data_IF_532031658184
#
_entry.id   IF_532031658184
#
_cell.length_a   1.000
_cell.length_b   1.000
_cell.length_c   1.000
_cell.angle_alpha   90.00
_cell.angle_beta   90.00
_cell.angle_gamma   90.00
#
_symmetry.space_group_name_H-M   'P 1'
#
loop_
_entity.id
_entity.type
_entity.pdbx_description
1 polymer ?
#
# COMPACT_ATOMS: atom_id res chain seq x y z
N UNK A 1 0.80 -32.07 -6.46
CA UNK A 1 0.48 -32.80 -5.63
C UNK A 1 -0.98 -32.13 -5.67
N UNK A 2 -1.82 -32.72 -5.36
CA UNK A 2 -3.32 -32.50 -5.07
C UNK A 2 -3.63 -32.43 -3.55
N UNK A 3 -4.64 -31.48 -2.81
CA UNK A 3 -5.37 -30.00 -1.93
C UNK A 3 -6.53 -30.57 -2.20
N UNK A 4 -6.89 -30.94 -1.21
CA UNK A 4 -8.33 -30.54 -0.43
C UNK A 4 -9.06 -29.07 0.20
N UNK A 5 -9.84 -28.36 -0.33
CA UNK A 5 -9.94 -27.25 -0.34
C UNK A 5 -11.84 -26.62 0.24
N UNK A 6 -12.59 -27.15 1.21
CA UNK A 6 -13.58 -27.08 1.50
C UNK A 6 -14.46 -25.86 1.41
N UNK A 7 -15.59 -26.14 1.22
CA UNK A 7 -16.38 -24.78 1.49
C UNK A 7 -17.82 -24.59 1.45
N UNK A 8 -18.36 -23.90 2.49
CA UNK A 8 -19.78 -23.63 2.66
C UNK A 8 -20.08 -22.18 2.64
N UNK A 9 -21.61 -22.24 2.19
CA UNK A 9 -21.95 -21.30 2.27
C UNK A 9 -23.52 -21.24 2.57
N UNK A 10 -24.29 -19.95 3.14
CA UNK A 10 -25.88 -20.20 3.27
C UNK A 10 -26.01 -18.97 3.33
N UNK A 11 -27.17 -18.84 2.45
CA UNK A 11 -28.07 -17.68 2.19
C UNK A 11 -29.54 -17.57 2.89
N UNK A 12 -29.65 -16.74 3.33
CA UNK A 12 -31.10 -16.52 4.16
C UNK A 12 -32.21 -15.49 3.05
N UNK A 13 -32.90 -14.97 2.63
CA UNK A 13 -33.92 -14.31 1.89
C UNK A 13 -35.07 -13.94 3.10
N UNK A 14 -34.31 -13.11 3.90
CA UNK A 14 -35.22 -12.84 5.25
C UNK A 14 -36.70 -12.33 4.38
N UNK A 15 -36.95 -11.30 3.75
CA UNK A 15 -37.74 -10.83 2.88
C UNK A 15 -39.18 -11.81 2.83
N UNK A 16 -38.54 -12.91 2.16
CA UNK A 16 -40.21 -13.88 1.71
C UNK A 16 -40.53 -14.80 2.73
N UNK A 17 -40.01 -14.11 4.40
CA UNK A 17 -40.46 -14.77 5.19
C UNK A 17 -42.40 -14.03 5.58
N UNK A 18 -42.80 -14.63 5.75
CA UNK A 18 -44.26 -14.74 6.18
C UNK A 18 -44.35 -13.45 6.96
N UNK A 19 -43.34 -13.06 7.95
CA UNK A 19 -43.43 -11.73 8.59
C UNK A 19 -43.11 -10.49 7.87
N UNK A 20 -42.30 -10.94 6.80
CA UNK A 20 -41.58 -9.11 5.94
C UNK A 20 -42.17 -9.35 4.86
N UNK A 21 -42.80 -10.41 4.47
CA UNK A 21 -43.38 -10.56 2.86
C UNK A 21 -43.72 -9.11 2.87
N UNK A 22 -45.37 -8.77 3.56
CA UNK A 22 -46.13 -8.08 3.34
C UNK A 22 -45.90 -6.22 3.63
N UNK A 23 -44.02 -6.71 4.06
CA UNK A 23 -43.78 -5.03 4.34
C UNK A 23 -44.13 -4.16 3.42
N UNK A 24 -43.85 -3.00 3.38
CA UNK A 24 -44.30 -1.47 2.79
C UNK A 24 -42.70 -1.01 2.15
N UNK A 25 -41.69 -1.60 3.41
CA UNK A 25 -40.76 -0.43 3.48
C UNK A 25 -39.28 -1.59 3.25
N UNK A 26 -39.64 -2.76 3.67
CA UNK A 26 -38.43 -3.34 3.46
C UNK A 26 -38.25 -4.75 1.96
N UNK A 27 -37.75 -4.24 0.79
CA UNK A 27 -38.19 -4.74 -0.68
C UNK A 27 -37.58 -5.82 -0.62
N UNK A 28 -35.83 -5.86 -0.28
CA UNK A 28 -35.20 -7.09 -0.16
C UNK A 28 -34.22 -7.19 1.49
N UNK A 29 -34.18 -7.98 2.03
CA UNK A 29 -33.42 -8.34 3.15
C UNK A 29 -32.86 -9.97 2.86
N UNK A 30 -31.75 -9.86 2.65
CA UNK A 30 -30.78 -10.87 2.72
C UNK A 30 -29.67 -11.12 3.70
N UNK A 31 -29.83 -12.30 4.10
CA UNK A 31 -28.14 -12.57 5.21
C UNK A 31 -27.34 -13.72 4.25
N UNK A 32 -26.16 -13.71 4.49
CA UNK A 32 -25.37 -14.35 3.85
C UNK A 32 -23.86 -14.48 5.00
N UNK A 33 -23.96 -16.14 5.04
CA UNK A 33 -22.78 -16.81 5.76
C UNK A 33 -21.84 -17.39 4.60
N UNK A 34 -20.43 -17.51 4.76
CA UNK A 34 -19.58 -17.94 4.22
C UNK A 34 -18.74 -18.06 4.97
N UNK A 35 -18.05 -19.99 4.71
CA UNK A 35 -16.36 -20.45 5.02
C UNK A 35 -16.21 -20.87 4.15
N UNK A 36 -14.73 -21.18 3.88
CA UNK A 36 -13.74 -21.84 2.96
C UNK A 36 -12.40 -21.89 2.67
N UNK A 37 -12.04 -22.48 2.44
CA UNK A 37 -10.45 -22.55 2.24
C UNK A 37 -9.84 -22.71 0.73
N UNK A 38 -8.84 -22.10 0.54
CA UNK A 38 -8.25 -22.29 -0.68
C UNK A 38 -7.12 -22.24 -0.86
N UNK A 39 -6.54 -22.93 -1.58
CA UNK A 39 -5.13 -23.39 -1.56
C UNK A 39 -4.46 -22.20 -2.95
N UNK A 40 -2.72 -21.44 -2.52
CA UNK A 40 -2.02 -21.30 -4.00
C UNK A 40 -0.77 -22.02 -3.83
N UNK A 41 -0.54 -22.53 -5.29
CA UNK A 41 0.42 -23.05 -5.33
C UNK A 41 1.30 -22.57 -6.09
N UNK A 42 1.91 -20.94 -5.52
CA UNK A 42 2.65 -20.61 -6.31
C UNK A 42 3.93 -20.84 -6.34
N UNK A 43 4.08 -22.01 -6.22
CA UNK A 43 5.44 -22.59 -6.58
C UNK A 43 5.62 -23.14 -8.36
N UNK A 44 6.94 -22.90 -8.73
CA UNK A 44 6.90 -23.08 -10.06
C UNK A 44 7.07 -24.36 -10.29
N UNK A 45 7.01 -24.85 -11.54
CA UNK A 45 7.15 -26.44 -11.96
C UNK A 45 8.53 -26.84 -11.51
N UNK A 46 8.71 -27.89 -10.81
CA UNK A 46 10.05 -28.54 -10.46
C UNK A 46 10.78 -27.35 -9.18
N UNK A 47 10.18 -26.43 -8.64
CA UNK A 47 10.72 -25.93 -7.89
C UNK A 47 10.99 -26.45 -6.57
N UNK A 48 10.55 -27.76 -6.19
CA UNK A 48 10.75 -28.27 -5.11
C UNK A 48 12.18 -29.70 -4.79
N UNK A 49 12.77 -29.18 -6.25
CA UNK A 49 14.11 -29.72 -6.54
C UNK A 49 15.05 -29.04 -7.15
N UNK A 50 16.43 -29.34 -6.86
CA UNK A 50 17.38 -28.57 -7.97
C UNK A 50 17.41 -28.66 -8.89
N UNK A 51 17.62 -27.21 -9.67
CA UNK A 51 17.46 -27.38 -11.38
C UNK A 51 19.15 -27.03 -11.83
N UNK A 52 19.48 -27.25 -12.75
CA UNK A 52 20.57 -26.38 -13.68
C UNK A 52 20.47 -25.19 -14.23
N UNK A 53 21.15 -24.78 -14.19
CA UNK A 53 21.07 -23.35 -15.54
C UNK A 53 22.08 -23.02 -15.77
N UNK A 54 21.94 -22.48 -17.20
CA UNK A 54 23.43 -22.31 -17.52
C UNK A 54 24.09 -20.63 -17.32
N UNK A 55 25.29 -20.43 -17.07
CA UNK A 55 25.24 -19.06 -16.88
C UNK A 55 25.98 -18.74 -17.95
N UNK A 56 25.63 -17.38 -18.25
CA UNK A 56 26.20 -16.43 -19.31
C UNK A 56 26.72 -15.56 -19.17
N UNK A 57 27.10 -15.53 -17.54
CA UNK A 57 28.16 -14.21 -17.02
C UNK A 57 29.33 -14.58 -16.81
N UNK A 58 29.79 -16.16 -16.47
CA UNK A 58 30.85 -17.05 -16.23
C UNK A 58 31.10 -17.40 -17.56
N UNK A 59 32.49 -17.37 -18.72
CA UNK A 59 32.70 -18.11 -19.85
C UNK A 59 34.15 -18.30 -19.43
N UNK A 60 34.41 -19.71 -19.46
CA UNK A 60 36.08 -20.31 -19.62
C UNK A 60 36.52 -20.70 -20.43
N UNK A 61 37.68 -20.15 -20.78
CA UNK A 61 38.17 -20.53 -22.31
C UNK A 61 38.60 -19.08 -23.25
N UNK A 62 39.47 -19.07 -24.42
CA UNK A 62 39.73 -18.20 -25.25
C UNK A 62 38.32 -18.94 -26.45
N UNK A 63 38.49 -17.75 -27.67
CA UNK A 63 37.59 -18.08 -28.54
C UNK A 63 38.19 -18.76 -29.65
N UNK A 64 39.97 -19.16 -29.34
CA UNK A 64 40.40 -20.43 -29.91
C UNK A 64 40.74 -21.70 -29.28
N UNK A 65 40.20 -21.51 -27.97
CA UNK A 65 40.64 -22.83 -27.77
C UNK A 65 39.08 -23.36 -26.87
N UNK A 66 38.00 -23.27 -27.87
CA UNK A 66 36.76 -23.25 -26.73
C UNK A 66 36.15 -22.66 -25.85
N UNK A 67 34.92 -22.38 -26.15
CA UNK A 67 33.85 -21.51 -24.78
C UNK A 67 33.50 -22.45 -24.26
N UNK A 68 33.81 -22.67 -22.62
CA UNK A 68 32.85 -23.62 -21.80
C UNK A 68 32.25 -22.81 -20.35
N UNK A 69 30.74 -22.94 -21.08
CA UNK A 69 29.53 -22.64 -20.55
C UNK A 69 29.52 -23.02 -19.06
N UNK A 70 29.64 -22.79 -17.77
CA UNK A 70 28.96 -23.64 -16.84
C UNK A 70 28.17 -23.95 -16.19
N UNK A 71 27.63 -25.29 -16.17
CA UNK A 71 26.42 -25.35 -15.31
C UNK A 71 26.16 -25.26 -13.94
N UNK A 72 25.11 -24.84 -13.64
CA UNK A 72 25.47 -24.05 -12.05
C UNK A 72 24.33 -24.84 -11.27
N UNK A 73 23.76 -24.81 -10.05
CA UNK A 73 22.29 -25.34 -9.90
C UNK A 73 21.88 -24.15 -9.34
N UNK A 74 20.45 -23.63 -10.17
CA UNK A 74 19.76 -22.46 -9.84
C UNK A 74 19.15 -22.17 -8.29
N UNK A 75 18.93 -23.17 -7.68
CA UNK A 75 18.32 -23.18 -6.45
C UNK A 75 18.59 -24.33 -5.70
N UNK A 76 18.00 -24.62 -4.00
CA UNK A 76 18.62 -25.50 -3.31
C UNK A 76 16.77 -26.15 -3.36
N UNK A 77 17.39 -27.64 -3.15
CA UNK A 77 16.07 -28.19 -3.41
C UNK A 77 15.20 -28.32 -1.88
N UNK A 78 14.00 -27.74 -2.08
CA UNK A 78 13.45 -27.86 -0.87
C UNK A 78 11.93 -29.19 -1.20
N UNK A 79 11.96 -29.97 -0.82
CA UNK A 79 10.95 -31.02 -1.02
C UNK A 79 9.75 -31.16 -0.14
N UNK A 80 9.77 -30.49 1.34
CA UNK A 80 8.80 -29.91 2.16
C UNK A 80 7.86 -28.94 1.70
N UNK A 81 8.40 -28.04 0.48
CA UNK A 81 7.18 -27.35 -0.05
C UNK A 81 5.94 -27.07 -0.16
N UNK A 82 4.88 -26.66 0.36
CA UNK A 82 3.44 -27.19 0.54
C UNK A 82 2.58 -25.84 0.09
N UNK A 83 1.38 -25.83 -0.22
CA UNK A 83 0.55 -25.14 -0.54
C UNK A 83 0.40 -24.21 0.25
N UNK A 84 0.39 -22.61 -0.05
CA UNK A 84 -0.16 -21.73 0.67
C UNK A 84 -1.65 -21.84 1.22
N UNK A 85 -2.18 -21.72 2.44
CA UNK A 85 -4.11 -22.36 2.73
C UNK A 85 -4.33 -20.66 3.58
N UNK A 86 -5.21 -20.70 2.80
CA UNK A 86 -6.48 -19.26 3.02
C UNK A 86 -7.47 -19.97 3.31
N UNK A 87 -7.61 -19.32 4.72
CA UNK A 87 -9.01 -19.99 5.48
C UNK A 87 -9.94 -18.17 5.59
N UNK A 88 -11.53 -18.38 5.18
CA UNK A 88 -11.68 -16.89 5.44
C UNK A 88 -13.08 -17.41 5.61
N UNK A 89 -13.45 -16.11 6.46
CA UNK A 89 -14.84 -16.40 7.04
C UNK A 89 -15.46 -15.11 6.02
N UNK A 90 -16.85 -15.18 5.67
CA UNK A 90 -17.72 -14.38 5.10
C UNK A 90 -19.19 -14.26 6.45
N UNK A 91 -19.15 -12.70 6.62
CA UNK A 91 -20.54 -12.59 7.12
C UNK A 91 -21.26 -11.35 5.91
N UNK A 92 -22.32 -11.32 5.65
CA UNK A 92 -23.34 -10.23 4.48
C UNK A 92 -24.43 -9.72 4.92
N UNK A 93 -24.90 -8.10 4.26
CA UNK A 93 -26.17 -8.29 4.78
C UNK A 93 -26.70 -7.45 3.40
N UNK A 94 -27.33 -8.07 2.60
CA UNK A 94 -27.65 -7.04 1.48
C UNK A 94 -29.83 -6.63 1.76
N UNK A 95 -29.86 -5.40 1.69
CA UNK A 95 -30.87 -4.69 1.85
C UNK A 95 -31.09 -3.50 0.84
N UNK A 96 -32.86 -3.76 0.85
CA UNK A 96 -33.31 -2.35 -0.31
C UNK A 96 -34.49 -2.29 0.56
N UNK A 97 -35.00 -0.91 0.46
CA UNK A 97 -35.88 -0.09 1.24
C UNK A 97 -36.53 0.72 0.48
N UNK A 98 -37.56 1.20 0.93
CA UNK A 98 -38.54 2.20 -0.01
C UNK A 98 -38.78 2.17 -1.12
N UNK A 99 -39.28 1.23 -1.84
CA UNK A 99 -39.50 0.76 -3.43
C UNK A 99 -38.12 0.55 -3.98
N UNK A 100 -36.59 0.08 -3.72
CA UNK A 100 -35.86 -0.42 -4.19
C UNK A 100 -34.61 1.08 -4.24
N UNK A 101 -35.38 2.42 -3.77
CA UNK A 101 -34.62 3.81 -3.61
C UNK A 101 -33.31 4.06 -2.79
N UNK A 102 -33.31 2.84 -1.46
CA UNK A 102 -32.36 2.71 -1.18
C UNK A 102 -31.82 1.67 -1.09
N UNK A 103 -30.59 1.23 -1.55
CA UNK A 103 -29.97 -0.23 -1.53
C UNK A 103 -28.28 -0.52 -0.95
N UNK A 104 -28.21 -1.41 -0.05
CA UNK A 104 -26.77 -1.87 -0.07
C UNK A 104 -26.82 -3.02 0.51
N UNK A 105 -25.69 -3.04 0.86
CA UNK A 105 -24.33 -4.46 1.24
C UNK A 105 -23.43 -4.01 2.32
N UNK A 106 -23.52 -4.66 3.32
CA UNK A 106 -22.29 -4.42 3.94
C UNK A 106 -21.92 -5.91 4.32
N UNK A 107 -20.34 -6.77 4.56
CA UNK A 107 -20.21 -7.63 3.98
C UNK A 107 -18.64 -7.42 5.43
N UNK A 108 -18.55 -8.49 6.41
CA UNK A 108 -17.65 -8.63 7.22
C UNK A 108 -16.74 -9.65 7.00
N UNK A 109 -15.58 -9.91 6.82
CA UNK A 109 -14.70 -10.97 6.62
C UNK A 109 -13.27 -10.89 7.28
N UNK A 110 -13.13 -12.22 7.80
CA UNK A 110 -11.77 -12.54 8.79
C UNK A 110 -11.01 -13.48 7.45
N UNK A 111 -9.67 -12.97 6.99
CA UNK A 111 -9.50 -14.40 6.60
C UNK A 111 -7.80 -14.43 6.59
N UNK A 112 -7.29 -15.55 6.96
CA UNK A 112 -6.09 -15.80 7.45
C UNK A 112 -5.74 -17.18 6.42
N UNK A 113 -4.09 -16.48 5.79
CA UNK A 113 -3.42 -17.40 5.05
C UNK A 113 -2.16 -17.52 6.03
N UNK A 114 -2.14 -19.29 5.67
CA UNK A 114 -0.85 -19.96 6.34
C UNK A 114 -0.24 -20.33 5.36
N UNK A 115 1.26 -20.91 5.93
CA UNK A 115 2.40 -21.49 5.11
C UNK A 115 2.83 -20.71 3.75
N UNK A 116 3.25 -19.46 4.19
CA UNK A 116 3.23 -17.96 3.05
C UNK A 116 4.13 -18.89 2.50
N UNK A 117 4.46 -18.52 1.05
CA UNK A 117 5.97 -18.88 -0.15
C UNK A 117 6.67 -17.87 0.07
N UNK A 118 7.79 -18.00 0.67
CA UNK A 118 8.30 -16.81 1.10
C UNK A 118 10.11 -17.11 0.46
N UNK A 119 10.67 -16.06 0.22
CA UNK A 119 12.15 -16.20 -0.34
C UNK A 119 12.60 -15.46 0.46
N UNK A 120 13.55 -16.86 1.20
CA UNK A 120 14.68 -16.29 2.62
C UNK A 120 16.19 -15.81 1.79
N UNK A 121 16.56 -14.84 1.90
CA UNK A 121 18.10 -14.31 1.69
C UNK A 121 18.57 -15.35 2.79
N UNK A 122 20.00 -15.99 2.50
CA UNK A 122 20.72 -16.91 3.13
C UNK A 122 22.05 -16.23 2.75
N UNK A 123 22.86 -17.05 3.57
CA UNK A 123 24.00 -16.28 3.51
C UNK A 123 24.97 -16.62 2.10
N UNK A 124 25.90 -15.80 1.01
CA UNK A 124 26.37 -16.18 -0.10
C UNK A 124 27.15 -17.55 0.16
N UNK A 125 28.05 -17.39 1.26
CA UNK A 125 28.72 -18.48 1.72
C UNK A 125 28.24 -20.02 0.93
N UNK A 126 26.65 -19.84 1.44
CA UNK A 126 25.96 -21.46 0.91
C UNK A 126 25.72 -21.58 -0.72
N UNK A 127 26.33 -20.50 -1.62
CA UNK A 127 26.42 -20.94 -3.13
C UNK A 127 25.02 -19.88 -3.38
N UNK A 128 24.17 -19.72 -2.66
CA UNK A 128 23.10 -19.21 -3.43
C UNK A 128 22.13 -18.21 -2.53
N UNK A 129 21.62 -16.93 -3.20
CA UNK A 129 21.12 -16.06 -2.41
C UNK A 129 20.06 -15.87 -1.65
N UNK A 130 19.11 -16.79 -1.96
CA UNK A 130 18.15 -17.51 -1.71
C UNK A 130 17.58 -18.76 -1.66
N UNK A 131 16.27 -19.08 -0.97
CA UNK A 131 15.75 -20.10 -0.88
C UNK A 131 13.87 -19.93 -0.32
N UNK A 132 13.51 -21.06 -1.08
CA UNK A 132 12.09 -20.48 -1.09
C UNK A 132 11.60 -21.56 0.32
N UNK A 133 10.64 -21.35 0.79
CA UNK A 133 10.35 -21.94 1.82
C UNK A 133 9.06 -21.43 2.34
N UNK A 134 7.75 -22.71 2.76
CA UNK A 134 6.83 -22.46 3.35
C UNK A 134 6.60 -21.47 5.21
N UNK A 135 6.75 -20.41 5.02
CA UNK A 135 6.62 -19.63 6.62
C UNK A 135 6.18 -18.27 6.40
N UNK A 136 5.23 -18.25 7.79
CA UNK A 136 4.52 -17.12 8.04
C UNK A 136 3.07 -17.07 7.64
N UNK A 137 2.35 -16.27 8.77
CA UNK A 137 0.93 -16.45 8.68
C UNK A 137 0.43 -14.90 8.41
N UNK A 138 -0.67 -14.90 7.84
CA UNK A 138 -1.21 -13.16 7.69
C UNK A 138 -2.36 -13.35 7.65
N UNK A 139 -3.07 -12.23 9.02
CA UNK A 139 -4.37 -12.37 8.93
C UNK A 139 -4.74 -10.78 7.94
N UNK A 140 -6.25 -10.72 7.43
CA UNK A 140 -7.11 -9.79 7.17
C UNK A 140 -8.29 -9.72 7.22
N UNK A 141 -8.61 -8.55 8.19
CA UNK A 141 -9.93 -8.68 8.74
C UNK A 141 -10.23 -7.28 7.99
N UNK A 142 -11.67 -7.33 7.69
CA UNK A 142 -12.60 -5.79 7.31
C UNK A 142 -14.05 -6.17 7.11
N UNK A 143 -14.37 -4.71 7.19
CA UNK A 143 -15.66 -4.52 6.88
C UNK A 143 -16.35 -3.77 5.49
N UNK A 144 -16.92 -3.93 4.47
CA UNK A 144 -16.59 -3.22 3.52
C UNK A 144 -18.54 -2.81 3.43
N UNK A 145 -19.05 -1.81 3.52
CA UNK A 145 -19.99 -1.14 2.95
C UNK A 145 -20.19 -0.34 1.63
N UNK A 146 -21.52 -0.66 0.84
CA UNK A 146 -21.72 -0.47 -0.57
C UNK A 146 -23.38 0.13 -0.02
N UNK A 147 -23.53 1.37 -0.60
CA UNK A 147 -24.77 2.17 -0.38
C UNK A 147 -25.06 2.79 -1.87
N UNK A 148 -26.45 2.74 -1.91
CA UNK A 148 -27.04 3.51 -3.48
C UNK A 148 -28.31 3.70 -2.82
N UNK A 149 -28.45 5.20 -3.60
CA UNK A 149 -29.42 6.06 -3.49
C UNK A 149 -30.27 6.80 -4.69
N UNK A 150 -31.41 6.47 -5.53
CA UNK A 150 -32.07 6.44 -5.96
C UNK A 150 -33.26 7.71 -5.44
N UNK A 151 -32.13 8.95 -5.72
CA UNK A 151 -33.22 10.12 -4.60
C UNK A 151 -34.33 10.51 -5.54
N UNK A 152 -34.34 10.92 -6.96
CA UNK A 152 -35.18 11.53 -7.54
C UNK A 152 -35.30 10.81 -8.98
N UNK A 153 -36.68 10.00 -9.53
CA UNK A 153 -36.09 9.51 -10.68
C UNK A 153 -38.47 10.10 -11.53
N UNK A 154 -37.80 11.10 -12.18
CA UNK A 154 -39.27 11.56 -13.19
C UNK A 154 -38.48 11.71 -14.73
N UNK A 155 -39.45 11.94 -15.41
CA UNK A 155 -39.28 12.30 -16.86
C UNK A 155 -38.24 13.14 -17.18
N UNK A 156 -38.17 14.03 -16.05
CA UNK A 156 -37.77 15.43 -16.31
C UNK A 156 -36.47 15.43 -15.33
N UNK A 157 -36.39 14.66 -14.63
CA UNK A 157 -35.12 14.77 -13.56
C UNK A 157 -35.06 13.69 -13.10
N UNK A 158 -33.62 13.10 -13.29
CA UNK A 158 -33.31 11.85 -12.53
C UNK A 158 -31.79 12.21 -11.71
N UNK A 159 -31.76 11.75 -10.44
CA UNK A 159 -30.93 12.25 -9.73
C UNK A 159 -30.32 10.92 -9.14
N UNK A 160 -29.10 9.85 -9.16
CA UNK A 160 -29.01 9.05 -8.29
C UNK A 160 -27.68 9.08 -7.45
N UNK A 161 -27.29 8.57 -6.48
CA UNK A 161 -25.41 8.50 -6.32
C UNK A 161 -25.31 7.10 -5.22
N UNK A 162 -24.15 7.01 -5.24
CA UNK A 162 -23.65 5.71 -4.75
C UNK A 162 -22.53 5.75 -4.07
N UNK A 163 -22.11 5.27 -2.92
CA UNK A 163 -20.63 4.79 -2.53
C UNK A 163 -20.33 3.49 -1.76
N UNK A 164 -18.65 3.25 -1.74
CA UNK A 164 -18.61 2.22 -1.15
C UNK A 164 -17.77 2.76 -0.37
N UNK A 165 -16.83 2.12 0.76
CA UNK A 165 -16.14 2.21 2.12
C UNK A 165 -15.69 0.77 2.18
N UNK A 166 -14.26 0.52 2.36
CA UNK A 166 -14.17 -0.63 2.48
C UNK A 166 -12.70 0.13 3.45
N UNK A 167 -12.56 -0.91 4.63
CA UNK A 167 -11.27 -1.24 5.97
C UNK A 167 -11.16 -2.01 5.98
N UNK A 168 -9.78 -2.03 6.08
CA UNK A 168 -9.09 -3.60 5.95
C UNK A 168 -7.91 -3.18 6.75
N UNK A 169 -8.06 -4.47 7.60
CA UNK A 169 -6.61 -4.51 8.61
C UNK A 169 -5.71 -5.40 8.15
N UNK A 170 -4.95 -5.46 8.31
CA UNK A 170 -3.24 -6.83 7.73
C UNK A 170 -2.75 -6.45 9.08
N UNK A 171 -2.59 -8.12 9.28
CA UNK A 171 -1.72 -8.31 11.02
C UNK A 171 -0.49 -9.58 9.95
N UNK A 172 0.58 -9.41 10.54
CA UNK A 172 1.88 -10.35 10.54
C UNK A 172 1.56 -11.48 11.97
N UNK A 173 0.72 -12.44 11.66
CA UNK A 173 0.35 -13.24 12.64
C UNK A 173 1.99 -14.15 13.13
N UNK A 174 2.71 -14.42 11.96
CA UNK A 174 3.77 -15.14 12.29
C UNK A 174 4.70 -14.80 10.93
N UNK A 175 6.00 -14.39 11.00
CA UNK A 175 7.24 -14.51 10.35
C UNK A 175 8.08 -15.54 10.06
N UNK A 176 7.63 -16.23 10.83
CA UNK A 176 8.67 -18.04 10.82
C UNK A 176 10.05 -17.74 10.48
N UNK A 177 10.36 -16.38 11.12
CA UNK A 177 12.21 -16.03 11.55
C UNK A 177 12.18 -15.93 13.11
N UNK A 178 13.69 -16.35 13.20
CA UNK A 178 13.85 -16.07 14.65
C UNK A 178 13.63 -14.85 15.11
N UNK A 179 13.39 -14.74 16.44
CA UNK A 179 13.26 -12.98 17.34
C UNK A 179 15.00 -13.34 17.45
N UNK A 180 14.83 -11.60 17.36
CA UNK A 180 16.03 -10.50 17.41
C UNK A 180 15.61 -9.29 18.43
N UNK A 181 16.95 -8.14 18.60
CA UNK A 181 16.51 -7.60 19.31
C UNK A 181 15.77 -6.42 18.08
N UNK A 182 14.81 -5.90 17.85
CA UNK A 182 14.65 -4.95 17.70
C UNK A 182 13.97 -3.84 18.53
N UNK A 183 14.48 -2.90 17.88
CA UNK A 183 14.58 -1.87 18.55
C UNK A 183 13.49 -0.71 18.05
N UNK A 184 12.47 -0.01 19.12
CA UNK A 184 11.12 0.47 19.44
C UNK A 184 11.20 1.86 20.36
N UNK A 185 11.35 2.94 20.60
CA UNK A 185 10.95 4.12 21.02
C UNK A 185 12.66 4.29 22.03
N UNK A 186 13.57 3.67 21.84
CA UNK A 186 15.00 3.64 22.93
C UNK A 186 14.82 2.44 23.58
N UNK A 187 14.38 1.27 22.95
CA UNK A 187 14.12 0.09 23.92
C UNK A 187 14.29 -0.98 22.67
N UNK A 188 14.88 -2.19 23.25
CA UNK A 188 15.40 -3.52 22.77
C UNK A 188 13.93 -4.40 23.11
N UNK A 189 13.27 -4.65 22.08
CA UNK A 189 12.15 -5.88 22.06
C UNK A 189 13.03 -7.26 21.05
N UNK A 190 12.65 -8.35 21.86
CA UNK A 190 12.90 -9.90 21.39
C UNK A 190 12.08 -10.19 20.55
N UNK A 191 11.76 -9.84 18.89
CA UNK A 191 10.80 -9.68 17.93
C UNK A 191 11.04 -10.52 16.96
N UNK A 192 10.36 -11.14 16.43
CA UNK A 192 10.93 -11.59 14.82
C UNK A 192 10.52 -10.57 13.92
N UNK A 193 11.33 -10.06 12.89
CA UNK A 193 11.36 -9.11 11.63
C UNK A 193 12.40 -9.34 10.87
N UNK A 194 11.35 -8.73 9.51
CA UNK A 194 13.10 -8.27 8.35
C UNK A 194 12.50 -7.01 7.52
N UNK A 195 13.67 -6.39 7.59
CA UNK A 195 13.72 -5.47 6.75
C UNK A 195 13.23 -5.28 5.17
N UNK A 196 12.71 -4.48 4.64
CA UNK A 196 12.28 -4.62 3.27
C UNK A 196 13.59 -4.12 2.09
N UNK A 197 12.73 -3.86 1.06
CA UNK A 197 13.68 -3.77 -0.03
C UNK A 197 14.46 -2.13 0.20
N UNK A 198 15.66 -2.15 0.45
CA UNK A 198 16.30 -0.33 -0.01
C UNK A 198 15.84 0.58 -0.88
N UNK A 199 15.47 1.38 -0.44
CA UNK A 199 15.48 3.04 -0.88
C UNK A 199 17.08 3.11 -1.21
N UNK A 200 17.41 3.37 -2.64
CA UNK A 200 18.59 4.39 -2.78
C UNK A 200 18.83 5.37 -3.48
N UNK A 201 19.87 5.80 -3.15
CA UNK A 201 20.13 7.61 -3.50
C UNK A 201 21.59 6.95 -4.31
N UNK A 202 21.37 6.36 -5.63
CA UNK A 202 22.47 5.79 -5.87
C UNK A 202 23.10 4.46 -5.59
N UNK A 203 24.97 5.31 -5.32
CA UNK A 203 25.67 4.15 -4.68
C UNK A 203 25.93 4.87 -3.41
N UNK A 204 25.65 5.95 -3.11
CA UNK A 204 26.18 6.76 -2.15
C UNK A 204 25.00 6.08 -0.69
N UNK A 205 23.72 6.15 -0.74
CA UNK A 205 22.42 5.50 0.12
C UNK A 205 21.77 4.23 0.00
N UNK A 206 21.82 3.49 0.82
CA UNK A 206 21.37 2.42 0.31
C UNK A 206 20.50 1.62 1.86
N UNK A 207 19.74 2.05 2.36
CA UNK A 207 18.59 1.75 3.55
C UNK A 207 17.71 1.13 3.40
N UNK A 208 16.62 0.36 4.21
CA UNK A 208 15.45 -0.29 3.99
C UNK A 208 14.39 0.80 4.56
N UNK A 209 13.04 1.50 4.14
CA UNK A 209 12.62 3.01 4.50
C UNK A 209 11.59 1.96 5.16
N UNK A 210 11.29 0.39 5.18
CA UNK A 210 9.71 -0.63 5.85
C UNK A 210 10.60 -1.74 6.56
N UNK A 211 10.10 -2.12 7.31
CA UNK A 211 10.25 -3.13 8.25
C UNK A 211 8.45 -4.03 8.02
N UNK A 212 8.63 -4.94 8.24
CA UNK A 212 8.06 -6.28 8.99
C UNK A 212 8.31 -7.05 10.12
N UNK A 213 7.07 -6.27 10.81
CA UNK A 213 7.52 -7.10 12.43
C UNK A 213 6.54 -7.89 12.70
N UNK A 214 6.72 -8.89 13.35
CA UNK A 214 5.46 -9.97 13.95
C UNK A 214 4.31 -9.13 14.45
N UNK A 215 3.34 -9.39 14.83
CA UNK A 215 2.60 -9.03 15.61
C UNK A 215 1.74 -7.46 15.00
N UNK A 216 2.34 -6.71 14.24
CA UNK A 216 2.30 -5.74 13.66
C UNK A 216 1.51 -5.33 12.11
N UNK A 217 0.81 -4.42 11.68
CA UNK A 217 0.71 -4.23 10.37
C UNK A 217 1.44 -4.25 9.54
N UNK A 218 1.96 -4.54 7.72
CA UNK A 218 2.49 -4.82 6.98
C UNK A 218 3.11 -4.20 6.70
N UNK A 219 4.45 -4.10 6.06
CA UNK A 219 5.09 -3.16 5.50
C UNK A 219 5.61 -1.44 6.41
N UNK A 220 5.42 -1.11 7.22
CA UNK A 220 5.63 -0.15 8.42
C UNK A 220 6.78 0.41 7.91
N UNK A 221 6.51 1.79 8.43
CA UNK A 221 8.08 2.49 7.43
C UNK A 221 8.69 2.57 9.01
N UNK A 222 9.61 2.52 8.89
CA UNK A 222 10.71 2.30 9.77
C UNK A 222 11.56 2.98 9.56
N UNK A 223 12.52 3.76 10.68
CA UNK A 223 13.56 4.79 10.54
C UNK A 223 13.94 5.65 11.56
N UNK A 224 14.02 6.96 11.08
CA UNK A 224 14.21 8.08 12.85
C UNK A 224 13.21 9.30 12.52
N UNK A 225 12.51 9.53 13.82
CA UNK A 225 12.11 10.74 13.81
C UNK A 225 12.49 11.76 13.95
N UNK A 226 12.13 13.15 13.69
CA UNK A 226 13.41 14.43 13.71
C UNK A 226 12.11 15.48 14.41
N UNK A 227 12.88 16.35 14.93
CA UNK A 227 12.74 17.38 15.52
C UNK A 227 12.76 18.77 15.29
N UNK A 228 13.07 18.90 14.22
CA UNK A 228 13.36 20.06 13.05
C UNK A 228 14.87 20.05 12.65
N UNK A 229 15.58 21.29 12.87
CA UNK A 229 16.59 21.78 12.31
C UNK A 229 17.43 22.74 13.56
N UNK A 230 18.92 22.02 14.17
CA UNK A 230 19.26 22.46 14.96
C UNK A 230 20.06 23.64 14.65
N UNK A 231 19.27 24.71 15.56
CA UNK A 231 19.86 26.37 15.54
C UNK A 231 21.30 26.82 16.24
N UNK A 232 21.42 28.07 15.90
CA UNK A 232 22.61 28.59 16.43
C UNK A 232 23.07 28.63 17.95
N UNK A 233 21.93 28.84 18.55
CA UNK A 233 21.55 28.87 20.12
C UNK A 233 21.49 27.73 20.85
N UNK A 234 21.26 26.50 19.99
CA UNK A 234 21.10 24.95 20.64
C UNK A 234 22.27 24.77 21.66
N UNK A 235 22.42 24.06 22.38
CA UNK A 235 23.42 23.69 23.32
C UNK A 235 23.18 21.90 23.09
N UNK A 236 22.11 21.43 23.38
CA UNK A 236 21.88 19.69 23.37
C UNK A 236 21.90 19.04 21.80
N UNK A 237 23.34 19.57 21.32
CA UNK A 237 23.39 18.65 20.47
C UNK A 237 24.44 17.32 20.47
N UNK A 238 23.30 16.30 19.42
CA UNK A 238 23.73 15.08 19.83
C UNK A 238 25.24 14.99 19.15
N UNK A 239 26.18 14.07 19.38
CA UNK A 239 27.37 13.68 19.10
C UNK A 239 27.88 13.84 17.52
N UNK A 240 28.69 14.36 16.78
CA UNK A 240 29.03 15.45 15.51
C UNK A 240 28.13 15.97 14.61
N UNK A 241 26.90 16.21 15.54
CA UNK A 241 25.85 17.59 14.92
C UNK A 241 26.22 18.69 15.29
N UNK A 242 26.28 19.22 14.12
CA UNK A 242 26.60 21.17 14.20
C UNK A 242 24.44 21.72 13.69
N UNK A 243 24.84 23.30 14.30
CA UNK A 243 23.36 24.26 13.80
C UNK A 243 23.43 24.15 12.18
N UNK A 244 22.39 23.75 12.05
CA UNK A 244 21.99 23.54 10.39
C UNK A 244 21.49 22.10 10.40
N UNK A 245 21.86 20.81 11.03
CA UNK A 245 21.87 19.91 10.51
C UNK A 245 20.47 19.09 11.22
N UNK A 246 19.64 18.50 10.35
CA UNK A 246 18.48 17.69 10.83
C UNK A 246 18.82 17.42 12.70
N UNK A 247 17.91 17.88 13.49
CA UNK A 247 17.31 17.12 14.66
C UNK A 247 16.97 16.04 14.82
N UNK A 248 17.92 14.52 14.70
CA UNK A 248 17.20 13.49 15.14
C UNK A 248 16.81 13.40 16.40
N UNK A 249 15.62 12.87 17.07
CA UNK A 249 15.09 12.78 18.78
C UNK A 249 15.74 11.63 18.88
N UNK A 250 16.91 11.88 19.85
CA UNK A 250 17.79 10.54 20.62
C UNK A 250 16.42 9.75 21.88
N UNK A 251 15.97 8.58 21.29
CA UNK A 251 14.81 8.21 21.56
C UNK A 251 15.35 7.58 23.53
N UNK A 252 16.35 6.69 23.44
CA UNK A 252 16.91 6.72 24.82
C UNK A 252 17.51 7.60 25.09
N UNK A 253 18.24 8.93 25.23
CA UNK A 253 18.62 9.94 26.11
C UNK A 253 19.92 9.52 26.34
N UNK A 254 20.86 8.69 25.26
CA UNK A 254 22.21 8.79 25.42
C UNK A 254 22.92 9.25 24.96
N UNK A 255 22.79 10.25 24.39
CA UNK A 255 23.02 11.46 23.46
C UNK A 255 24.04 11.16 22.03
N UNK A 256 23.76 9.76 21.72
CA UNK A 256 24.59 9.38 20.34
C UNK A 256 23.24 9.21 19.26
N UNK A 257 23.04 9.50 18.20
CA UNK A 257 21.97 8.32 17.40
C UNK A 257 22.30 6.88 16.63
N UNK A 258 21.81 6.22 16.96
CA UNK A 258 22.54 5.09 16.58
C UNK A 258 20.62 3.99 16.25
N UNK A 259 20.88 2.99 15.90
CA UNK A 259 20.06 1.71 15.89
C UNK A 259 18.93 1.93 16.79
N UNK A 260 19.35 2.33 18.33
CA UNK A 260 18.15 2.19 19.75
C UNK A 260 17.50 3.55 19.31
N UNK A 261 17.68 4.49 18.39
CA UNK A 261 16.78 5.31 18.40
C UNK A 261 15.47 5.09 16.45
N UNK A 262 15.65 3.98 16.74
CA UNK A 262 14.67 4.01 15.73
C UNK A 262 13.60 3.44 16.18
N UNK A 263 12.24 3.87 15.14
CA UNK A 263 11.16 3.85 15.55
C UNK A 263 10.01 3.77 14.09
N UNK A 264 8.72 3.28 14.36
CA UNK A 264 8.25 3.30 13.23
C UNK A 264 7.18 4.85 12.94
N UNK A 265 7.81 5.14 11.84
CA UNK A 265 8.08 6.56 11.44
C UNK A 265 6.23 6.89 10.30
N UNK A 266 5.86 6.26 9.95
CA UNK A 266 5.06 6.04 8.95
C UNK A 266 4.13 4.74 9.07
N UNK A 267 2.95 4.84 8.15
CA UNK A 267 2.25 3.35 7.82
C UNK A 267 1.72 3.65 6.43
N UNK A 268 2.24 2.91 5.54
CA UNK A 268 1.15 2.25 4.32
C UNK A 268 0.31 1.69 4.44
N UNK A 269 -0.44 1.57 5.11
CA UNK A 269 -1.89 0.80 5.11
C UNK A 269 -2.48 1.84 5.17
N UNK A 270 -4.06 2.07 4.43
CA UNK A 270 -4.85 3.03 4.89
C UNK A 270 -5.64 2.87 5.67
N UNK A 271 -6.39 3.56 6.47
CA UNK A 271 -7.19 3.10 7.31
C UNK A 271 -8.74 3.32 6.70
N UNK A 272 -8.83 3.41 5.56
CA UNK A 272 -10.08 3.21 4.43
C UNK A 272 -10.23 3.51 3.10
N UNK A 273 -10.43 2.84 2.34
CA UNK A 273 -10.51 3.51 0.51
C UNK A 273 -12.22 3.83 0.53
N UNK A 274 -12.09 4.54 -0.54
CA UNK A 274 -13.92 4.66 -0.84
C UNK A 274 -13.96 5.48 -1.95
N UNK A 275 -15.22 5.01 -2.52
CA UNK A 275 -15.89 5.33 -3.87
C UNK A 275 -16.94 6.52 -3.85
N UNK A 276 -16.91 7.16 -4.79
CA UNK A 276 -18.26 7.79 -4.93
C UNK A 276 -18.99 7.81 -6.37
N UNK A 277 -19.77 7.43 -6.47
CA UNK A 277 -20.50 7.74 -7.95
C UNK A 277 -21.56 8.49 -7.88
N UNK A 278 -21.58 9.41 -8.94
CA UNK A 278 -22.94 10.58 -8.79
C UNK A 278 -23.39 10.43 -10.71
N UNK A 279 -24.78 10.32 -10.64
CA UNK A 279 -25.30 10.54 -11.75
C UNK A 279 -26.70 11.44 -11.40
N UNK A 280 -26.83 11.99 -12.74
CA UNK A 280 -27.54 13.11 -12.68
C UNK A 280 -28.03 13.26 -14.16
N UNK A 281 -29.46 13.21 -14.55
CA UNK A 281 -30.28 13.39 -15.98
C UNK A 281 -31.32 14.76 -15.91
N UNK A 282 -31.18 15.77 -16.07
CA UNK A 282 -31.93 17.20 -16.73
C UNK A 282 -32.02 16.98 -17.98
N UNK A 283 -33.67 16.15 -18.26
CA UNK A 283 -34.38 16.04 -19.92
C UNK A 283 -33.05 15.70 -20.79
N UNK A 284 -32.55 16.17 -21.40
CA UNK A 284 -31.97 15.75 -22.72
C UNK A 284 -30.19 15.85 -22.00
N UNK A 285 -29.64 16.13 -20.71
CA UNK A 285 -28.96 16.62 -20.57
C UNK A 285 -28.35 15.56 -19.27
N UNK A 286 -27.05 14.68 -19.50
CA UNK A 286 -26.43 13.24 -18.45
C UNK A 286 -25.26 14.49 -18.12
N UNK A 287 -25.31 13.65 -16.79
CA UNK A 287 -23.98 14.04 -16.13
C UNK A 287 -23.44 12.76 -15.07
N UNK A 288 -22.15 12.13 -15.05
CA UNK A 288 -21.89 11.31 -14.35
C UNK A 288 -20.64 11.56 -14.11
N UNK A 289 -20.46 11.35 -12.22
CA UNK A 289 -19.13 11.18 -11.76
C UNK A 289 -18.75 9.85 -11.07
N UNK A 290 -17.55 9.92 -11.17
CA UNK A 290 -16.90 9.10 -10.68
C UNK A 290 -15.64 8.99 -10.02
N UNK A 291 -15.66 9.45 -8.48
CA UNK A 291 -14.96 9.68 -7.16
C UNK A 291 -13.98 8.56 -6.64
N UNK A 292 -12.87 8.16 -6.34
CA UNK A 292 -11.74 7.12 -5.74
C UNK A 292 -11.23 8.13 -4.86
N UNK A 293 -10.98 7.39 -3.64
CA UNK A 293 -9.81 8.28 -2.69
C UNK A 293 -9.37 6.65 -1.88
N UNK A 294 -8.52 7.05 -1.03
CA UNK A 294 -7.50 6.44 0.21
C UNK A 294 -7.87 7.35 0.79
N UNK A 295 -7.74 6.88 2.06
CA UNK A 295 -7.38 7.51 3.15
C UNK A 295 -6.43 6.94 4.61
N UNK A 296 -5.93 7.88 5.16
CA UNK A 296 -5.13 7.09 6.04
C UNK A 296 -3.71 6.66 5.77
N UNK A 297 -3.36 6.43 4.69
CA UNK A 297 -1.72 5.92 4.34
C UNK A 297 -0.89 7.04 4.30
N UNK A 298 0.69 6.55 4.46
CA UNK A 298 1.70 7.46 4.15
C UNK A 298 2.25 6.51 2.78
N UNK A 299 3.51 7.73 2.40
CA UNK A 299 3.85 7.71 1.46
C UNK A 299 5.50 7.57 1.46
N UNK A 300 6.54 6.89 1.55
CA UNK A 300 7.82 7.42 1.33
C UNK A 300 7.82 8.46 0.11
N UNK A 301 8.34 9.73 -0.19
CA UNK A 301 8.61 9.65 -1.40
C UNK A 301 9.82 9.72 -1.34
N UNK A 302 10.98 8.95 -2.50
CA UNK A 302 11.79 9.02 -2.57
C UNK A 302 12.74 10.05 -3.26
N UNK A 303 11.72 11.26 -3.82
CA UNK A 303 12.26 12.47 -4.43
C UNK A 303 13.16 13.59 -3.41
N UNK A 304 11.95 13.72 -2.22
CA UNK A 304 12.52 13.88 -1.06
C UNK A 304 14.38 13.84 -0.67
N UNK A 305 14.22 12.63 -0.64
CA UNK A 305 15.63 11.89 -0.48
C UNK A 305 16.94 12.07 -1.27
N UNK A 306 16.21 12.27 -2.80
CA UNK A 306 17.17 12.95 -3.59
C UNK A 306 17.32 14.08 -4.10
N UNK A 307 16.29 14.91 -4.05
CA UNK A 307 16.34 16.55 -5.10
C UNK A 307 15.72 16.93 -3.26
N UNK A 308 15.49 16.43 -2.86
CA UNK A 308 14.58 17.68 -1.27
C UNK A 308 16.17 18.26 -0.74
N UNK A 309 17.15 17.33 -0.49
CA UNK A 309 18.37 17.01 0.34
C UNK A 309 19.60 17.51 -0.49
N UNK A 310 20.30 18.55 0.20
CA UNK A 310 21.18 19.45 -0.49
C UNK A 310 22.76 18.64 -0.60
N UNK A 311 22.46 18.02 -0.17
CA UNK A 311 24.02 17.09 0.21
C UNK A 311 24.91 16.24 -0.60
N UNK A 312 24.40 16.12 -2.06
CA UNK A 312 25.51 15.79 -3.01
C UNK A 312 25.98 16.95 -3.67
N UNK A 313 27.46 16.47 -4.09
CA UNK A 313 27.65 17.12 -5.10
C UNK A 313 27.77 17.02 -5.93
N UNK A 314 27.35 17.80 -7.09
CA UNK A 314 27.15 17.85 -8.75
C UNK A 314 25.78 16.99 -8.73
N UNK A 315 24.69 17.78 -7.81
CA UNK A 315 23.30 17.34 -7.76
C UNK A 315 22.47 18.13 -7.96
N UNK A 316 21.32 18.40 -8.46
CA UNK A 316 20.10 19.38 -8.59
C UNK A 316 19.53 19.04 -7.17
N UNK A 317 19.25 20.38 -7.30
CA UNK A 317 18.10 20.15 -5.93
C UNK A 317 16.96 21.06 -6.16
N UNK A 318 15.86 21.09 -4.96
CA UNK A 318 14.84 21.56 -5.15
C UNK A 318 14.95 23.31 -5.23
N UNK A 319 14.60 23.80 -5.72
CA UNK A 319 14.92 25.49 -5.18
C UNK A 319 14.28 25.93 -3.85
N UNK A 320 13.35 24.92 -3.74
CA UNK A 320 12.43 25.79 -2.26
C UNK A 320 14.05 25.45 -1.40
N UNK A 321 14.18 23.91 -1.58
CA UNK A 321 15.64 23.57 -0.66
C UNK A 321 17.01 24.52 -0.67
N UNK A 322 16.89 24.80 -1.85
CA UNK A 322 17.99 25.96 -2.12
C UNK A 322 18.10 26.97 -1.37
N UNK A 323 16.97 27.74 -1.74
CA UNK A 323 16.78 28.92 -1.22
C UNK A 323 16.50 29.40 0.31
N UNK A 324 15.56 27.94 0.82
CA UNK A 324 15.44 28.30 2.24
C UNK A 324 16.10 27.40 2.91
N UNK A 325 17.77 26.87 2.56
CA UNK A 325 18.33 25.99 3.53
C UNK A 325 18.88 27.16 4.72
N UNK A 326 18.86 26.19 5.97
CA UNK A 326 19.03 26.88 6.84
C UNK A 326 21.16 28.02 6.45
N UNK A 327 21.07 29.02 7.22
CA UNK A 327 21.97 29.85 7.54
C UNK A 327 21.73 30.47 9.00
N UNK A 328 23.05 31.08 9.55
CA UNK A 328 23.09 31.65 11.17
C UNK A 328 22.34 33.17 10.58
N UNK A 329 22.56 33.31 9.05
CA UNK A 329 21.38 34.93 9.10
C UNK A 329 20.26 34.54 8.53
N UNK A 330 19.78 33.21 8.25
CA UNK A 330 18.41 33.00 7.56
C UNK A 330 18.69 31.33 8.33
N UNK A 331 17.73 31.55 9.37
CA UNK A 331 17.44 30.31 10.42
C UNK A 331 16.70 29.64 9.56
N UNK A 332 15.97 28.53 9.77
CA UNK A 332 15.29 27.61 9.01
C UNK A 332 14.66 26.07 9.81
N UNK A 333 13.60 25.93 10.06
CA UNK A 333 13.87 24.71 10.97
C UNK A 333 12.96 23.58 9.75
N UNK A 334 12.86 23.67 8.83
CA UNK A 334 12.51 22.99 7.33
C UNK A 334 13.14 22.29 6.45
N UNK A 335 14.58 23.59 6.46
CA UNK A 335 15.03 22.71 5.12
C UNK A 335 16.79 22.76 6.38
N UNK A 336 17.05 21.66 6.22
CA UNK A 336 18.67 21.97 7.10
C UNK A 336 19.60 22.78 5.71
N UNK A 337 21.10 22.87 6.37
CA UNK A 337 22.22 23.73 5.78
C UNK A 337 22.73 23.00 4.59
N UNK A 338 23.16 23.50 3.42
CA UNK A 338 23.46 23.05 2.72
C UNK A 338 24.59 22.37 2.86
N UNK A 339 25.11 21.17 2.84
CA UNK A 339 26.36 20.37 2.72
C UNK A 339 26.51 18.96 2.56
N UNK A 340 28.03 18.36 3.13
CA UNK A 340 28.02 16.84 2.69
C UNK A 340 28.50 16.63 4.21
N UNK A 341 27.95 15.49 4.32
CA UNK A 341 28.09 14.82 5.61
C UNK A 341 26.98 15.14 6.78
N UNK A 342 26.35 15.35 6.45
CA UNK A 342 25.18 15.92 7.70
C UNK A 342 24.43 15.09 8.39
N UNK A 343 24.32 15.06 9.85
CA UNK A 343 23.57 14.28 10.38
C UNK A 343 22.00 14.01 10.08
N UNK A 344 21.44 13.16 9.70
CA UNK A 344 20.45 12.31 9.20
C UNK A 344 20.37 12.53 7.95
N UNK A 345 21.64 12.48 7.10
CA UNK A 345 21.36 12.92 5.75
C UNK A 345 21.75 11.39 4.86
N UNK A 346 21.89 10.36 5.76
CA UNK A 346 22.44 8.89 5.49
C UNK A 346 20.96 8.06 5.81
N UNK A 347 20.19 8.87 6.59
CA UNK A 347 18.96 8.27 7.32
C UNK A 347 18.00 8.37 6.79
N UNK A 348 16.92 7.04 6.43
CA UNK A 348 15.50 7.12 6.49
C UNK A 348 15.04 7.70 7.73
N UNK A 349 14.49 9.15 7.47
CA UNK A 349 13.23 10.04 8.82
C UNK A 349 12.13 9.85 7.72
N UNK A 350 11.51 10.20 9.23
CA UNK A 350 9.71 11.06 8.96
C UNK A 350 9.70 12.32 7.84
N UNK A 351 10.83 12.82 7.86
CA UNK A 351 10.74 13.67 6.81
C UNK A 351 10.61 13.53 5.24
N UNK A 352 10.79 12.03 4.94
CA UNK A 352 10.44 11.73 3.51
C UNK A 352 8.91 10.99 3.26
N UNK A 353 8.65 10.67 4.66
CA UNK A 353 7.43 10.40 4.91
C UNK A 353 6.02 11.33 4.84
N UNK A 354 5.20 11.19 4.05
CA UNK A 354 4.34 12.32 3.63
C UNK A 354 2.73 11.85 3.85
N UNK A 355 1.68 12.40 3.76
CA UNK A 355 0.40 11.60 3.75
C UNK A 355 0.08 11.41 2.50
N UNK A 356 -0.36 9.87 2.05
CA UNK A 356 -1.00 9.80 0.75
C UNK A 356 -2.00 9.77 0.81
N UNK A 357 -2.76 10.32 1.99
CA UNK A 357 -4.16 10.67 1.10
C UNK A 357 -4.76 11.32 0.32
N UNK A 358 -5.80 10.70 -0.45
CA UNK A 358 -5.96 11.53 -1.50
C UNK A 358 -8.15 11.32 -1.94
N UNK A 359 -8.40 12.26 -2.82
CA UNK A 359 -9.07 12.11 -3.23
C UNK A 359 -9.93 12.73 -4.98
N UNK A 360 -9.67 11.54 -5.76
CA UNK A 360 -9.49 12.08 -7.32
C UNK A 360 -10.59 11.82 -7.92
N UNK A 361 -11.03 12.70 -8.95
CA UNK A 361 -12.12 12.72 -9.58
C UNK A 361 -11.58 11.88 -11.10
N UNK A 362 -12.26 10.39 -10.94
CA UNK A 362 -11.46 9.91 -11.65
C UNK A 362 -12.01 9.76 -13.30
N UNK A 363 -13.65 10.46 -12.87
CA UNK A 363 -13.77 10.51 -14.20
C UNK A 363 -15.36 11.64 -14.03
N UNK A 364 -15.38 11.63 -15.63
CA UNK A 364 -16.61 12.96 -15.61
C UNK A 364 -17.25 12.43 -17.30
N UNK A 365 -17.98 12.40 -17.26
CA UNK A 365 -18.93 12.39 -18.37
C UNK A 365 -19.71 13.43 -18.74
N UNK A 366 -20.48 14.24 -19.23
CA UNK A 366 -20.88 15.04 -19.52
C UNK A 366 -21.49 14.54 -21.14
N UNK A 367 -22.85 14.42 -21.63
CA UNK A 367 -23.83 14.05 -22.39
C UNK A 367 -25.11 14.91 -22.54
N UNK A 368 -25.24 14.67 -23.87
CA UNK A 368 -26.16 15.75 -24.54
C UNK A 368 -27.18 14.74 -25.79
N UNK A 369 -28.47 14.37 -25.03
CA UNK A 369 -29.32 13.73 -26.55
C UNK A 369 -30.04 14.46 -27.41
N UNK A 370 -29.74 14.70 -28.34
CA UNK A 370 -30.15 15.78 -29.71
C UNK A 370 -31.33 14.86 -29.88
N UNK A 371 -32.91 15.87 -30.64
CA UNK A 371 -33.75 15.42 -30.85
C UNK A 371 -33.74 14.78 -32.21
N UNK A 372 -33.96 14.27 -32.54
CA UNK A 372 -34.27 13.53 -33.74
C UNK A 372 -35.06 13.03 -34.69
N UNK A 373 -36.32 13.18 -33.74
CA UNK A 373 -37.57 12.62 -34.05
C UNK A 373 -38.30 13.00 -35.52
N UNK A 374 -37.86 14.49 -36.59
CA UNK A 374 -37.80 14.12 -37.48
C UNK A 374 -36.96 13.99 -38.61
N UNK A 375 -35.22 13.14 -37.90
CA UNK A 375 -34.73 13.05 -38.84
C UNK A 375 -35.08 11.38 -39.50
N UNK A 376 -34.86 11.19 -40.71
CA UNK A 376 -34.66 10.19 -41.26
C UNK A 376 -33.58 9.21 -41.21
N UNK A 377 -32.35 9.35 -40.69
CA UNK A 377 -30.76 8.85 -40.55
C UNK A 377 -30.49 8.13 -39.14
N UNK A 378 -31.48 8.87 -38.28
CA UNK A 378 -31.08 8.85 -37.07
C UNK A 378 -32.11 8.76 -35.75
N UNK A 379 -32.39 7.35 -35.41
CA UNK A 379 -33.18 6.86 -34.41
C UNK A 379 -32.77 7.67 -33.09
N UNK A 380 -31.67 7.80 -33.14
CA UNK A 380 -31.20 8.57 -31.89
C UNK A 380 -29.83 9.03 -32.02
N UNK A 381 -28.95 10.01 -31.55
CA UNK A 381 -28.09 10.78 -31.16
C UNK A 381 -27.90 11.44 -29.93
N UNK A 382 -26.84 10.67 -29.19
CA UNK A 382 -26.02 11.09 -28.03
C UNK A 382 -24.76 11.82 -28.63
N UNK A 383 -24.46 12.91 -28.27
CA UNK A 383 -23.21 13.88 -28.00
C UNK A 383 -22.45 13.55 -26.89
N UNK A 384 -21.65 13.17 -26.28
CA UNK A 384 -20.94 13.29 -25.18
C UNK A 384 -19.73 13.60 -25.07
N UNK A 385 -18.89 14.06 -23.58
CA UNK A 385 -17.29 14.34 -23.74
C UNK A 385 -17.11 13.51 -22.66
N UNK A 386 -15.87 13.12 -22.16
CA UNK A 386 -15.59 12.49 -21.22
C UNK A 386 -14.12 13.50 -20.62
N UNK A 387 -13.85 13.32 -19.51
CA UNK A 387 -12.23 13.88 -19.03
C UNK A 387 -11.93 12.05 -17.79
N UNK A 388 -10.79 11.81 -17.92
CA UNK A 388 -10.76 11.23 -16.88
C UNK A 388 -9.12 11.69 -15.80
N UNK A 389 -9.39 11.89 -14.73
CA UNK A 389 -8.01 11.92 -13.91
C UNK A 389 -8.44 13.64 -13.99
N UNK A 390 -9.55 14.27 -14.19
CA UNK A 390 -9.50 15.72 -14.13
C UNK A 390 -8.98 16.18 -13.20
N UNK A 391 -9.06 15.94 -11.55
CA UNK A 391 -8.49 16.84 -10.24
C UNK A 391 -8.11 15.41 -9.42
N UNK A 392 -7.16 15.84 -8.56
CA UNK A 392 -6.55 14.68 -7.18
C UNK A 392 -6.60 15.88 -6.29
N UNK A 393 -7.13 15.95 -4.89
CA UNK A 393 -6.94 16.50 -4.05
C UNK A 393 -6.01 15.51 -3.02
N UNK A 394 -4.63 15.86 -2.62
CA UNK A 394 -3.80 15.36 -1.83
C UNK A 394 -2.92 16.55 -1.21
N UNK A 395 -2.36 16.17 -0.23
CA UNK A 395 -1.58 16.44 0.76
C UNK A 395 0.08 15.95 -0.29
N UNK A 396 -0.09 14.89 -0.96
CA UNK A 396 1.69 14.53 -1.24
C UNK A 396 2.05 15.78 -2.01
N UNK A 397 3.15 15.62 -2.07
CA UNK A 397 4.10 16.54 -3.16
C UNK A 397 4.93 16.12 -4.05
N UNK A 398 4.82 14.58 -3.86
CA UNK A 398 5.47 14.32 -5.85
C UNK A 398 4.80 14.24 -6.65
N UNK A 399 4.97 13.70 -7.69
CA UNK A 399 4.29 13.29 -8.67
C UNK A 399 2.97 12.23 -8.89
N UNK A 400 2.15 12.40 -9.48
CA UNK A 400 0.90 11.90 -9.30
C UNK A 400 0.29 11.27 -10.43
#
# INVERSE_FOLDING_TARGET
RYSFFPSFALAWNVSNESFLKDSDFINNLKIRAGWGQIGNHGIRPYGTISNYGISSDVQYGTPTNGISIPVLLNNIANPDLTWETTEQYNFGLDFSVLDDRISGTIDFYDKKTKDLLQNIPIPTSSGYSNILINKGDISNKGVELLMNFDVVSNDDFEFSFGGNIAFNRTKLESLGVPADDFYINGTAEQRSFFFGNNISRGQIFQSPANVFVEGEESSLFYGFETDGIYQSDDTDLVDGAVPGDVRIIDQNGDGIIDDLDRTFIGNPNPDFVYGLNLNLRFKRLSISMLFNGVHGNDIANGNLLTIGNATGQFQNVLSDTYYNAWRPDAPSNVHPRIGYNTVGDTAITDRIIEDGSFLRLNNLTIGFDFPVEKSKLFDRLNVFVMAQNLFTWTNYSGYN
#
